data_IF_589528609237
#
_entry.id   IF_589528609237
#
_cell.length_a   1.000
_cell.length_b   1.000
_cell.length_c   1.000
_cell.angle_alpha   90.00
_cell.angle_beta   90.00
_cell.angle_gamma   90.00
#
_symmetry.space_group_name_H-M   'P 1'
#
loop_
_entity.id
_entity.type
_entity.pdbx_description
1 polymer ?
#
# COMPACT_ATOMS: atom_id res chain seq x y z
N UNK A 1 52.99 9.21 17.22
CA UNK A 1 51.77 8.49 17.21
C UNK A 1 50.40 8.54 17.42
N UNK A 2 49.71 9.56 16.29
CA UNK A 2 48.66 10.24 16.24
C UNK A 2 47.86 9.48 15.28
N UNK A 3 48.37 9.19 13.88
CA UNK A 3 47.81 9.36 12.64
C UNK A 3 46.81 8.46 12.20
N UNK A 4 46.78 7.08 13.18
CA UNK A 4 45.69 5.99 12.65
C UNK A 4 44.51 6.42 13.25
N UNK A 5 44.35 6.71 14.68
CA UNK A 5 42.91 6.83 15.39
C UNK A 5 42.28 7.98 14.71
N UNK A 6 42.73 9.10 13.69
CA UNK A 6 42.12 10.11 12.95
C UNK A 6 41.30 9.47 11.54
N UNK A 7 42.23 8.47 11.21
CA UNK A 7 41.84 7.81 9.88
C UNK A 7 40.95 7.07 10.19
N UNK A 8 40.75 5.77 11.51
CA UNK A 8 39.84 4.89 11.78
C UNK A 8 38.72 5.95 11.86
N UNK A 9 38.31 7.13 12.79
CA UNK A 9 37.48 8.09 12.99
C UNK A 9 36.84 8.50 11.96
N UNK A 10 37.40 9.04 10.77
CA UNK A 10 36.79 9.71 9.27
C UNK A 10 36.05 8.60 8.65
N UNK A 11 37.11 7.29 8.30
CA UNK A 11 36.10 6.17 7.59
C UNK A 11 35.14 5.93 8.29
N UNK A 12 34.85 5.92 9.63
CA UNK A 12 33.74 5.68 10.74
C UNK A 12 32.25 6.63 9.84
N UNK A 13 32.94 8.01 9.89
CA UNK A 13 32.01 8.85 9.53
C UNK A 13 31.68 9.15 8.08
N UNK A 14 32.13 8.62 7.59
CA UNK A 14 32.26 8.05 5.59
C UNK A 14 31.34 7.14 5.70
N UNK A 15 31.40 6.19 6.69
CA UNK A 15 30.58 4.91 5.97
C UNK A 15 29.00 5.27 6.61
N UNK A 16 29.11 5.70 7.72
CA UNK A 16 27.65 6.63 8.49
C UNK A 16 27.06 7.43 7.60
N UNK A 17 27.76 8.42 6.82
CA UNK A 17 27.18 9.32 5.64
C UNK A 17 26.89 8.52 4.28
N UNK A 18 27.26 7.51 4.06
CA UNK A 18 26.88 6.56 2.95
C UNK A 18 25.72 5.59 3.04
N UNK A 19 25.35 5.49 4.01
CA UNK A 19 24.39 4.48 4.17
C UNK A 19 23.28 5.66 4.16
N UNK A 20 22.60 6.29 3.23
CA UNK A 20 21.58 6.66 2.84
C UNK A 20 20.36 5.18 2.64
N UNK A 21 19.65 5.23 4.36
CA UNK A 21 18.54 4.04 3.81
C UNK A 21 17.35 4.53 3.48
N UNK A 22 16.80 3.88 2.23
CA UNK A 22 15.35 4.40 1.56
C UNK A 22 14.43 3.48 2.78
N UNK A 23 14.85 3.13 3.91
CA UNK A 23 13.97 2.83 5.01
C UNK A 23 12.88 3.54 5.07
N UNK A 24 12.98 5.33 5.62
CA UNK A 24 11.98 6.01 5.09
C UNK A 24 11.07 5.82 4.40
N UNK A 25 10.81 5.78 3.10
CA UNK A 25 10.24 5.53 2.05
C UNK A 25 9.89 5.16 1.94
N UNK A 26 9.77 3.28 2.30
CA UNK A 26 9.15 2.16 2.60
C UNK A 26 8.05 2.01 3.83
N UNK A 27 8.26 2.96 4.67
CA UNK A 27 8.02 3.20 5.55
C UNK A 27 6.65 3.93 5.55
N UNK A 28 6.71 5.09 5.02
CA UNK A 28 5.65 5.94 4.36
C UNK A 28 5.30 5.60 3.88
N UNK A 29 5.43 4.97 2.81
CA UNK A 29 4.30 4.47 1.63
C UNK A 29 3.72 2.85 2.62
N UNK A 30 3.92 2.20 3.07
CA UNK A 30 3.52 1.10 4.12
C UNK A 30 2.49 1.94 5.33
N UNK A 31 3.03 3.04 6.00
CA UNK A 31 1.90 4.41 6.53
C UNK A 31 0.37 4.25 5.80
N UNK A 32 0.85 4.91 4.79
CA UNK A 32 -0.13 5.13 3.67
C UNK A 32 -0.97 4.40 3.31
N UNK A 33 -0.51 2.98 2.80
CA UNK A 33 -1.10 2.13 2.70
C UNK A 33 -2.33 1.66 3.62
N UNK A 34 -1.62 1.75 5.20
CA UNK A 34 -3.15 1.46 6.12
C UNK A 34 -3.60 2.44 6.54
N UNK A 35 -3.38 3.72 6.52
CA UNK A 35 -4.16 5.06 6.84
C UNK A 35 -5.01 5.23 5.78
N UNK A 36 -4.88 4.78 4.28
CA UNK A 36 -5.86 4.35 3.18
C UNK A 36 -7.22 3.46 3.82
N UNK A 37 -6.80 2.28 4.13
CA UNK A 37 -7.52 1.66 3.91
C UNK A 37 -7.94 1.52 5.33
N UNK A 38 -7.87 2.02 6.28
CA UNK A 38 -8.45 2.74 7.38
C UNK A 38 -9.54 3.51 7.62
N UNK A 39 -9.44 4.77 6.61
CA UNK A 39 -10.25 5.47 6.29
C UNK A 39 -11.15 5.41 5.49
N UNK A 40 -10.98 4.31 4.34
CA UNK A 40 -11.94 4.41 2.98
C UNK A 40 -13.01 3.42 3.47
N UNK A 41 -12.34 2.36 3.64
CA UNK A 41 -13.07 0.69 3.41
C UNK A 41 -14.15 0.94 5.36
N UNK A 42 -14.33 1.37 6.46
CA UNK A 42 -15.36 1.89 6.78
C UNK A 42 -16.52 3.06 6.22
N UNK A 43 -15.51 4.11 5.70
CA UNK A 43 -16.29 4.73 4.60
C UNK A 43 -17.60 4.17 3.92
N UNK A 44 -17.08 3.18 3.41
CA UNK A 44 -17.76 2.42 1.74
C UNK A 44 -18.44 1.43 2.58
N UNK A 45 -18.35 0.68 3.98
CA UNK A 45 -19.60 -0.04 4.23
C UNK A 45 -20.48 0.52 5.06
N UNK A 46 -20.43 1.97 5.43
CA UNK A 46 -21.43 2.62 6.24
C UNK A 46 -22.60 2.68 4.71
N UNK A 47 -21.42 3.52 3.69
CA UNK A 47 -22.37 3.89 2.60
C UNK A 47 -23.49 2.85 2.26
N UNK A 48 -22.45 1.40 2.08
CA UNK A 48 -23.00 0.63 0.85
C UNK A 48 -23.70 -0.25 1.50
N UNK A 49 -23.36 -0.61 3.23
CA UNK A 49 -24.26 -1.30 4.17
C UNK A 49 -25.34 -1.06 4.93
N UNK A 50 -25.24 0.33 5.13
CA UNK A 50 -26.54 1.42 5.46
C UNK A 50 -27.24 2.17 5.16
N UNK A 51 -26.24 3.07 4.46
CA UNK A 51 -27.02 4.48 3.67
C UNK A 51 -27.71 3.82 2.93
N UNK A 52 -27.31 2.76 1.60
CA UNK A 52 -27.53 2.50 0.55
C UNK A 52 -29.00 1.68 0.74
N UNK A 53 -28.77 0.71 1.82
CA UNK A 53 -30.18 -0.40 1.80
C UNK A 53 -31.16 0.23 3.07
N UNK A 54 -31.13 1.69 3.41
CA UNK A 54 -31.59 2.70 4.16
C UNK A 54 -32.53 3.61 3.14
N UNK A 55 -31.87 3.42 2.06
CA UNK A 55 -32.42 4.97 1.27
C UNK A 55 -31.97 6.36 1.59
N UNK A 56 -30.90 6.18 2.31
CA UNK A 56 -30.21 7.45 3.04
C UNK A 56 -29.09 8.22 1.86
N UNK A 57 -28.76 7.24 0.99
CA UNK A 57 -28.21 7.93 0.46
C UNK A 57 -28.46 8.64 -1.61
N UNK A 58 -30.10 8.90 -1.71
CA UNK A 58 -30.40 9.25 -2.53
C UNK A 58 -31.01 7.97 -3.45
N UNK A 59 -31.40 8.83 -4.56
CA UNK A 59 -32.12 8.01 -5.64
C UNK A 59 -30.95 7.16 -6.43
N UNK A 60 -31.41 6.01 -6.63
CA UNK A 60 -30.11 5.22 -7.08
C UNK A 60 -28.31 5.52 -6.86
N UNK A 61 -27.83 5.61 -6.08
CA UNK A 61 -26.60 5.59 -5.51
C UNK A 61 -25.14 4.97 -6.00
N UNK A 62 -26.07 3.57 -6.45
CA UNK A 62 -24.94 2.84 -6.88
C UNK A 62 -25.14 2.66 -8.69
N UNK A 63 -26.13 3.72 -9.39
CA UNK A 63 -26.01 3.99 -10.68
C UNK A 63 -25.12 3.15 -11.74
N UNK A 64 -25.09 2.30 -12.46
CA UNK A 64 -23.94 2.15 -13.00
C UNK A 64 -23.41 2.97 -14.17
N UNK A 65 -24.14 3.79 -14.72
CA UNK A 65 -23.94 4.94 -15.84
C UNK A 65 -23.17 6.40 -14.52
N UNK A 66 -23.31 6.57 -13.61
CA UNK A 66 -23.32 7.49 -12.62
C UNK A 66 -21.89 7.15 -12.69
N UNK A 67 -21.42 5.92 -11.64
CA UNK A 67 -19.69 5.49 -11.18
C UNK A 67 -19.27 5.07 -12.10
N UNK A 68 -19.74 4.72 -13.40
CA UNK A 68 -18.70 4.57 -14.41
C UNK A 68 -17.98 5.85 -15.28
N UNK A 69 -18.73 6.96 -15.42
CA UNK A 69 -18.84 7.97 -15.57
C UNK A 69 -17.84 8.68 -14.76
N UNK A 70 -18.31 8.73 -13.22
CA UNK A 70 -17.26 8.97 -12.37
C UNK A 70 -15.54 8.40 -12.46
N UNK A 71 -15.62 6.96 -12.83
CA UNK A 71 -14.31 6.78 -12.75
C UNK A 71 -13.71 6.55 -13.86
N UNK A 72 -14.27 7.07 -15.37
CA UNK A 72 -13.46 7.48 -16.49
C UNK A 72 -13.06 8.30 -16.79
N UNK A 73 -13.07 9.30 -15.25
CA UNK A 73 -12.34 10.65 -15.45
C UNK A 73 -11.15 10.66 -14.92
N UNK A 74 -9.75 10.92 -15.76
CA UNK A 74 -8.70 10.59 -15.28
C UNK A 74 -7.87 10.48 -14.16
N UNK A 75 -8.10 12.08 -13.44
CA UNK A 75 -8.29 12.13 -11.82
C UNK A 75 -8.53 11.26 -10.91
N UNK A 76 -9.91 10.50 -11.55
CA UNK A 76 -10.73 10.03 -10.37
C UNK A 76 -9.98 8.16 -10.25
N UNK A 77 -9.64 8.27 -11.52
CA UNK A 77 -8.43 6.79 -12.40
C UNK A 77 -7.57 6.93 -11.31
N UNK A 78 -6.54 7.62 -10.75
CA UNK A 78 -5.72 8.22 -10.19
C UNK A 78 -5.56 7.97 -8.57
N UNK A 79 -6.51 8.66 -8.44
CA UNK A 79 -7.16 8.64 -6.93
C UNK A 79 -7.27 6.90 -6.74
N UNK A 80 -8.20 6.41 -7.69
CA UNK A 80 -8.41 4.98 -7.27
C UNK A 80 -7.57 4.46 -7.53
N UNK A 81 -6.54 4.09 -8.38
CA UNK A 81 -4.83 3.19 -8.67
C UNK A 81 -4.57 3.33 -7.06
N UNK A 82 -4.38 4.94 -6.28
CA UNK A 82 -3.95 5.01 -5.47
C UNK A 82 -4.41 4.45 -4.46
N UNK A 83 -5.99 4.36 -4.02
CA UNK A 83 -6.75 3.95 -3.13
C UNK A 83 -6.28 2.52 -3.11
N UNK A 84 -6.60 1.43 -4.16
CA UNK A 84 -6.23 0.50 -4.30
C UNK A 84 -4.97 -0.23 -4.02
N UNK A 85 -4.15 0.25 -4.77
CA UNK A 85 -2.74 -0.18 -4.80
C UNK A 85 -1.69 0.06 -3.40
N UNK A 86 -2.31 1.12 -2.48
CA UNK A 86 -1.54 1.44 -1.21
C UNK A 86 -2.06 0.17 -0.43
N UNK A 87 -3.16 0.19 -0.15
CA UNK A 87 -3.62 -0.76 0.81
C UNK A 87 -2.67 -2.55 0.22
N UNK A 88 -2.92 -2.70 -0.80
CA UNK A 88 -2.52 -3.88 -1.41
C UNK A 88 -1.31 -4.37 -0.28
N UNK A 89 -0.24 -3.49 -0.72
CA UNK A 89 1.18 -3.68 -0.10
C UNK A 89 1.42 -3.18 1.38
N UNK A 90 0.36 -2.64 1.79
CA UNK A 90 0.22 -2.72 3.46
C UNK A 90 -0.01 -4.08 3.84
N UNK A 91 -1.40 -4.63 3.25
CA UNK A 91 -1.57 -5.91 3.60
C UNK A 91 -0.44 -7.23 3.26
N UNK A 92 -0.03 -6.68 1.87
CA UNK A 92 1.34 -7.90 1.75
C UNK A 92 2.54 -7.95 2.97
N UNK A 93 2.48 -6.47 3.54
CA UNK A 93 3.68 -6.61 4.71
C UNK A 93 3.56 -7.25 6.09
N UNK A 94 2.02 -6.68 6.38
CA UNK A 94 1.72 -7.05 7.49
C UNK A 94 1.13 -8.67 7.55
N UNK A 95 0.31 -9.27 6.50
CA UNK A 95 1.02 -10.23 6.41
C UNK A 95 1.75 -11.43 6.51
N UNK A 96 2.55 -11.19 5.46
CA UNK A 96 3.87 -11.74 5.17
C UNK A 96 4.46 -11.70 7.17
N UNK A 97 4.61 -10.48 7.62
CA UNK A 97 5.40 -10.85 9.25
C UNK A 97 4.19 -11.28 9.56
N UNK A 98 2.87 -11.28 10.06
CA UNK A 98 1.83 -12.60 10.67
C UNK A 98 2.34 -13.39 10.74
N UNK A 99 2.87 -14.46 9.50
CA UNK A 99 2.53 -15.43 8.82
C UNK A 99 4.20 -15.98 9.93
N UNK A 100 5.25 -15.14 9.28
CA UNK A 100 6.15 -15.71 10.42
C UNK A 100 6.46 -15.61 11.77
N UNK A 101 5.71 -14.42 12.01
CA UNK A 101 5.83 -14.54 13.61
C UNK A 101 4.60 -15.63 14.74
N UNK A 102 3.91 -16.37 13.17
CA UNK A 102 3.08 -17.39 13.70
C UNK A 102 3.90 -18.80 13.81
N UNK A 103 5.19 -18.81 13.10
CA UNK A 103 5.96 -19.70 13.56
C UNK A 103 6.54 -20.46 11.88
N UNK A 104 6.46 -19.46 10.69
CA UNK A 104 6.37 -19.78 9.37
C UNK A 104 8.05 -19.14 8.92
N UNK A 105 8.43 -19.34 9.94
CA UNK A 105 9.86 -18.95 9.88
C UNK A 105 10.62 -19.38 8.63
N UNK A 106 10.90 -20.95 8.86
CA UNK A 106 11.54 -21.76 7.78
C UNK A 106 11.32 -21.47 6.24
N UNK A 107 10.14 -20.75 5.82
CA UNK A 107 9.35 -20.67 4.28
C UNK A 107 9.24 -19.08 4.33
N UNK A 108 10.05 -18.25 5.24
CA UNK A 108 9.76 -16.80 4.92
C UNK A 108 9.97 -15.95 3.98
N UNK A 109 10.95 -16.67 2.97
CA UNK A 109 10.92 -16.31 1.41
C UNK A 109 10.33 -17.00 0.49
N UNK A 110 9.30 -17.54 0.95
CA UNK A 110 8.29 -18.17 -0.36
C UNK A 110 6.98 -17.03 0.46
N UNK A 111 6.86 -17.14 1.27
CA UNK A 111 5.63 -16.22 2.08
C UNK A 111 6.20 -14.71 1.26
N UNK A 112 7.45 -14.17 1.51
CA UNK A 112 7.44 -12.75 0.82
C UNK A 112 7.21 -12.84 -0.36
N UNK A 113 7.65 -13.84 -1.47
CA UNK A 113 7.37 -13.67 -3.02
C UNK A 113 5.82 -13.96 -3.25
N UNK A 114 4.67 -15.03 -2.53
CA UNK A 114 3.50 -15.18 -2.50
C UNK A 114 2.85 -13.50 -2.21
N UNK A 115 3.20 -12.99 -1.04
CA UNK A 115 2.64 -11.89 -0.37
C UNK A 115 3.05 -10.93 -1.40
N UNK A 116 4.11 -10.78 -1.51
CA UNK A 116 4.64 -9.14 -2.37
C UNK A 116 4.26 -9.44 -3.85
N UNK A 117 4.58 -10.70 -4.57
CA UNK A 117 4.04 -11.36 -6.02
C UNK A 117 2.41 -10.54 -5.97
N UNK A 118 1.73 -11.04 -4.81
CA UNK A 118 0.19 -10.82 -5.13
C UNK A 118 0.00 -9.49 -5.22
N UNK A 119 0.31 -8.90 -4.39
CA UNK A 119 0.30 -7.39 -4.34
C UNK A 119 1.00 -6.45 -6.01
N UNK A 120 1.61 -6.80 -6.29
CA UNK A 120 2.41 -6.47 -7.92
C UNK A 120 1.37 -6.91 -8.48
N UNK A 121 0.77 -8.14 -8.57
CA UNK A 121 -0.27 -8.64 -9.51
C UNK A 121 -1.74 -7.83 -9.84
N UNK A 122 -1.96 -7.86 -8.36
CA UNK A 122 -3.14 -7.06 -7.66
C UNK A 122 -3.06 -5.47 -8.45
N UNK A 123 -1.66 -5.13 -8.17
CA UNK A 123 -1.64 -3.55 -8.94
C UNK A 123 -1.66 -3.25 -10.30
N UNK A 124 -0.92 -4.09 -10.91
CA UNK A 124 -1.19 -4.26 -12.52
C UNK A 124 -2.41 -4.53 -13.11
N UNK A 125 -3.19 -5.65 -12.31
CA UNK A 125 -4.54 -5.92 -12.89
C UNK A 125 -5.34 -4.43 -12.62
N UNK A 126 -4.74 -4.08 -11.12
CA UNK A 126 -5.66 -2.86 -11.00
C UNK A 126 -5.45 -1.56 -12.41
N UNK A 127 -4.28 -1.58 -12.76
CA UNK A 127 -3.50 -0.33 -13.46
C UNK A 127 -4.64 -0.81 -14.66
N UNK A 128 -4.34 -2.21 -15.65
CA UNK A 128 -5.12 -2.77 -16.83
C UNK A 128 -6.74 -2.16 -16.95
N UNK A 129 -7.35 -2.54 -15.65
CA UNK A 129 -8.81 -2.58 -15.26
C UNK A 129 -9.03 -0.94 -15.61
N UNK A 130 -8.24 -0.27 -15.50
CA UNK A 130 -8.95 1.41 -14.91
C UNK A 130 -7.91 1.88 -16.17
N UNK A 131 -7.49 1.49 -17.23
CA UNK A 131 -7.22 1.74 -18.71
C UNK A 131 -8.14 1.53 -19.21
N UNK A 132 -9.00 0.08 -19.12
CA UNK A 132 -10.22 0.18 -19.85
C UNK A 132 -11.34 0.58 -19.36
N UNK A 133 -11.57 1.24 -18.56
CA UNK A 133 -12.67 2.25 -18.10
C UNK A 133 -12.43 3.73 -19.03
#
# INVERSE_FOLDING_TARGET
>A
MGNGFYYYYLAGIRNLEMSKSNEPIWWSLFSAGGMIAAMVFPILIIITGILVPFGLAGDDPLNFEKIYSAASHPFIKLILFVIISLPLFHWAHRFKYTLVDVGMKSISTLISIVCYGGAIIGTIVTAIALFKI
#
